data_IF_095703784119
#
_entry.id   IF_095703784119
#
_cell.length_a   1.000
_cell.length_b   1.000
_cell.length_c   1.000
_cell.angle_alpha   90.00
_cell.angle_beta   90.00
_cell.angle_gamma   90.00
#
_symmetry.space_group_name_H-M   'P 1'
#
loop_
_entity.id
_entity.type
_entity.pdbx_description
1 polymer ?
#
# COMPACT_ATOMS: atom_id res chain seq x y z
N UNK A 1 -5.50 19.16 79.50
CA UNK A 1 -6.14 20.28 77.91
C UNK A 1 -4.43 20.11 77.13
N UNK A 2 -3.12 20.11 77.73
CA UNK A 2 -2.34 20.59 76.47
C UNK A 2 -2.30 19.23 75.88
N UNK A 3 -2.18 18.36 76.43
CA UNK A 3 -2.26 16.72 75.76
C UNK A 3 -2.88 17.00 74.70
N UNK A 4 -4.46 17.30 74.74
CA UNK A 4 -5.50 17.26 73.45
C UNK A 4 -4.98 18.11 72.57
N UNK A 5 -4.18 19.38 72.97
CA UNK A 5 -4.36 20.38 71.99
C UNK A 5 -2.86 19.99 71.17
N UNK A 6 -2.11 19.02 71.81
CA UNK A 6 -0.83 18.65 70.40
C UNK A 6 -1.26 17.49 70.01
N UNK A 7 -1.90 16.25 70.57
CA UNK A 7 -2.57 15.76 69.46
C UNK A 7 -3.32 15.85 68.09
N UNK A 8 -4.08 17.11 68.32
CA UNK A 8 -4.78 17.59 67.91
C UNK A 8 -3.74 18.35 66.63
N UNK A 9 -2.72 19.25 66.88
CA UNK A 9 -1.60 19.39 66.12
C UNK A 9 -1.06 18.23 65.05
N UNK A 10 -0.65 17.07 66.01
CA UNK A 10 -0.21 15.99 65.12
C UNK A 10 -0.86 15.37 64.07
N UNK A 11 -2.01 15.57 64.34
CA UNK A 11 -3.77 14.81 63.32
C UNK A 11 -3.54 15.94 62.16
N UNK A 12 -3.38 17.33 62.35
CA UNK A 12 -3.53 18.35 61.57
C UNK A 12 -2.06 18.16 60.24
N UNK A 13 -0.91 18.27 61.37
CA UNK A 13 0.47 17.64 60.52
C UNK A 13 -0.09 16.91 59.55
N UNK A 14 -0.14 15.32 59.68
CA UNK A 14 -0.87 14.00 59.17
C UNK A 14 -1.63 14.37 58.15
N UNK A 15 -2.52 15.02 58.49
CA UNK A 15 -3.52 15.20 57.21
C UNK A 15 -2.79 16.28 56.35
N UNK A 16 -2.00 17.54 56.57
CA UNK A 16 -1.65 18.26 55.08
C UNK A 16 -0.18 17.61 54.72
N UNK A 17 0.56 16.70 55.21
CA UNK A 17 1.46 15.83 54.91
C UNK A 17 0.54 14.51 53.70
N UNK A 18 -0.59 14.28 54.20
CA UNK A 18 -0.84 13.09 53.32
C UNK A 18 -1.50 14.08 51.83
N UNK A 19 -2.31 14.85 52.32
CA UNK A 19 -2.96 15.89 50.98
C UNK A 19 -1.59 16.38 50.28
N UNK A 20 -0.49 16.83 50.91
CA UNK A 20 0.79 17.30 49.88
C UNK A 20 0.87 16.27 49.40
N UNK A 21 1.07 14.78 49.54
CA UNK A 21 1.69 13.85 49.01
C UNK A 21 0.45 13.32 47.88
N UNK A 22 -0.77 13.38 48.34
CA UNK A 22 -1.86 13.22 46.89
C UNK A 22 -1.41 14.06 45.74
N UNK A 23 -1.62 15.31 45.85
CA UNK A 23 -1.60 16.61 45.29
C UNK A 23 0.15 16.50 44.13
N UNK A 24 0.74 16.09 44.86
CA UNK A 24 2.36 15.72 43.96
C UNK A 24 2.10 14.67 43.03
N UNK A 25 1.48 13.49 43.85
CA UNK A 25 1.15 12.48 42.44
C UNK A 25 0.18 12.70 41.41
N UNK A 26 -0.96 13.51 42.10
CA UNK A 26 -2.12 14.00 40.89
C UNK A 26 -1.32 15.09 39.51
N UNK A 27 -0.33 16.03 40.22
CA UNK A 27 0.70 16.70 39.83
C UNK A 27 1.36 16.06 38.45
N UNK A 28 2.14 14.91 39.05
CA UNK A 28 2.81 14.24 38.23
C UNK A 28 2.24 13.28 37.46
N UNK A 29 0.93 12.71 37.67
CA UNK A 29 -0.09 12.03 36.96
C UNK A 29 -0.76 12.65 35.63
N UNK A 30 -1.43 14.22 36.05
CA UNK A 30 -1.69 14.73 35.13
C UNK A 30 -0.71 15.75 33.99
N UNK A 31 1.24 15.52 34.40
CA UNK A 31 2.06 15.82 33.59
C UNK A 31 2.35 14.41 32.59
N UNK A 32 1.92 13.32 33.17
CA UNK A 32 2.64 12.38 31.61
C UNK A 32 0.92 12.19 31.19
N UNK A 33 -0.04 12.32 31.56
CA UNK A 33 -1.15 12.71 30.74
C UNK A 33 -1.01 13.76 29.16
N UNK A 34 -0.42 14.89 29.96
CA UNK A 34 -0.64 16.01 28.94
C UNK A 34 1.22 15.25 28.09
N UNK A 35 1.95 14.54 28.31
CA UNK A 35 3.27 14.43 27.32
C UNK A 35 2.96 13.40 26.26
N UNK A 36 1.98 12.69 26.93
CA UNK A 36 1.00 11.21 26.29
C UNK A 36 0.19 12.41 25.05
N UNK A 37 0.14 13.70 24.92
CA UNK A 37 -0.85 14.06 24.01
C UNK A 37 0.00 15.23 22.76
N UNK A 38 1.59 15.74 23.38
CA UNK A 38 1.72 16.45 22.48
C UNK A 38 2.41 15.65 20.92
N UNK A 39 1.95 15.60 20.08
CA UNK A 39 2.06 15.65 19.09
C UNK A 39 2.07 13.51 18.38
N UNK A 40 1.34 13.23 18.25
CA UNK A 40 1.55 11.57 17.18
C UNK A 40 2.41 12.43 16.13
N UNK A 41 3.48 12.06 16.19
CA UNK A 41 4.72 12.20 14.71
C UNK A 41 3.99 11.17 13.77
N UNK A 42 2.73 11.03 13.16
CA UNK A 42 2.46 10.30 12.44
C UNK A 42 2.23 11.08 11.15
N UNK A 43 3.18 10.28 9.83
CA UNK A 43 2.64 10.74 8.40
C UNK A 43 1.89 10.25 7.87
N UNK A 44 1.68 11.10 6.68
CA UNK A 44 0.25 10.99 5.58
C UNK A 44 0.18 9.79 5.35
N UNK A 45 -0.42 9.35 4.22
CA UNK A 45 -0.29 7.86 3.47
C UNK A 45 0.42 7.94 2.19
N UNK A 46 1.70 6.72 2.56
CA UNK A 46 2.92 6.45 2.05
C UNK A 46 2.00 5.46 0.81
N UNK A 47 2.91 5.77 -0.18
CA UNK A 47 2.75 5.05 -1.37
C UNK A 47 3.88 4.07 -1.90
N UNK A 48 3.31 3.04 -1.85
CA UNK A 48 4.73 1.91 -2.10
C UNK A 48 4.61 1.33 -3.68
N UNK A 49 5.85 1.19 -3.98
CA UNK A 49 5.73 0.90 -5.84
C UNK A 49 6.26 -0.53 -5.67
N UNK A 50 5.75 -1.36 -6.47
CA UNK A 50 6.09 -2.76 -6.75
C UNK A 50 6.71 -3.15 -8.04
N UNK A 51 8.25 -3.38 -8.41
CA UNK A 51 8.45 -3.64 -9.71
C UNK A 51 7.73 -5.20 -9.80
N UNK A 52 7.76 -5.49 -11.42
CA UNK A 52 7.41 -7.06 -11.98
C UNK A 52 8.99 -8.12 -11.45
N UNK A 53 8.82 -9.18 -12.08
CA UNK A 53 9.59 -10.51 -12.19
C UNK A 53 10.97 -9.84 -12.82
N UNK A 54 11.86 -10.36 -12.05
CA UNK A 54 13.65 -10.31 -12.62
C UNK A 54 13.93 -8.82 -12.80
N UNK A 55 13.16 -7.68 -12.48
CA UNK A 55 13.33 -6.52 -12.28
C UNK A 55 13.78 -6.08 -10.59
N UNK A 56 14.00 -4.10 -10.32
CA UNK A 56 14.46 -3.83 -9.26
C UNK A 56 13.64 -2.25 -8.97
N UNK A 57 13.88 -1.94 -7.98
CA UNK A 57 13.72 -0.55 -7.99
C UNK A 57 13.65 0.47 -8.59
N UNK A 58 14.96 0.42 -10.06
CA UNK A 58 14.88 1.16 -10.97
C UNK A 58 13.49 1.71 -11.86
N UNK A 59 12.93 -0.03 -11.88
CA UNK A 59 11.91 0.73 -12.88
C UNK A 59 10.75 1.50 -12.60
N UNK A 60 10.93 1.79 -11.04
CA UNK A 60 9.43 2.59 -10.34
C UNK A 60 10.43 4.36 -10.60
N UNK A 61 11.72 4.54 -10.53
CA UNK A 61 12.40 5.96 -10.62
C UNK A 61 11.31 7.17 -11.76
N UNK A 62 11.21 6.83 -13.10
CA UNK A 62 10.59 7.08 -13.76
C UNK A 62 8.91 7.64 -13.91
N UNK A 63 8.31 7.20 -12.79
CA UNK A 63 6.99 7.43 -11.86
C UNK A 63 7.26 8.12 -10.90
N UNK A 64 8.33 7.93 -9.92
CA UNK A 64 8.42 8.30 -8.33
C UNK A 64 9.43 9.78 -9.12
N UNK A 65 9.60 9.85 -9.86
CA UNK A 65 10.61 11.11 -9.92
C UNK A 65 9.20 12.00 -11.06
N UNK A 66 8.43 11.99 -11.57
CA UNK A 66 7.49 12.33 -12.39
C UNK A 66 6.34 12.87 -11.02
N UNK A 67 6.62 11.88 -9.57
CA UNK A 67 5.24 12.62 -9.10
C UNK A 67 5.94 14.03 -8.23
N UNK A 68 7.40 13.55 -7.97
CA UNK A 68 8.38 14.92 -7.34
C UNK A 68 8.20 15.87 -8.44
N UNK A 69 8.46 15.80 -9.72
CA UNK A 69 8.40 16.90 -10.26
C UNK A 69 6.71 17.65 -10.72
N UNK A 70 5.58 16.82 -10.16
CA UNK A 70 4.56 17.22 -10.02
C UNK A 70 4.15 17.69 -8.63
N UNK A 71 5.21 17.78 -7.83
CA UNK A 71 4.89 18.41 -6.03
C UNK A 71 4.43 17.56 -5.10
N UNK A 72 3.93 16.48 -5.74
CA UNK A 72 3.44 15.24 -4.85
C UNK A 72 4.24 15.44 -3.41
N UNK A 73 5.31 14.71 -3.33
CA UNK A 73 6.49 14.94 -2.88
C UNK A 73 7.81 15.43 -2.82
N UNK A 74 8.43 15.54 -2.07
CA UNK A 74 9.81 15.73 -2.18
C UNK A 74 10.66 13.94 -1.45
N UNK A 75 9.77 13.11 -1.15
CA UNK A 75 10.15 12.33 -0.17
C UNK A 75 9.97 10.93 -0.53
N UNK A 76 10.68 10.57 -1.26
CA UNK A 76 11.11 9.21 -1.89
C UNK A 76 12.23 8.11 -1.41
N UNK A 77 11.86 7.63 -0.66
CA UNK A 77 13.10 5.92 -0.09
C UNK A 77 12.94 4.98 -0.82
N UNK A 78 14.00 4.12 -0.49
CA UNK A 78 14.05 3.05 -0.52
C UNK A 78 13.76 1.96 0.48
N UNK A 79 13.16 0.50 0.13
CA UNK A 79 12.94 -0.37 1.16
C UNK A 79 13.16 -1.63 0.28
N UNK A 80 14.68 -2.34 1.07
CA UNK A 80 15.55 -2.98 0.36
C UNK A 80 14.92 -4.67 1.20
N UNK A 81 14.64 -5.74 0.02
CA UNK A 81 13.56 -6.77 0.74
C UNK A 81 15.39 -8.49 0.59
N UNK A 82 15.47 -8.90 1.73
CA UNK A 82 16.42 -9.60 1.22
C UNK A 82 15.69 -11.01 0.96
N UNK A 83 15.82 -12.15 0.67
CA UNK A 83 15.52 -13.32 0.56
C UNK A 83 14.79 -14.26 1.56
N UNK A 84 14.98 -13.75 2.86
CA UNK A 84 14.95 -14.06 4.47
C UNK A 84 13.71 -13.09 4.67
N UNK A 85 13.24 -12.14 3.66
CA UNK A 85 12.49 -11.24 3.89
C UNK A 85 12.29 -10.23 5.13
N UNK A 86 13.70 -9.71 5.20
CA UNK A 86 14.37 -8.24 6.54
C UNK A 86 14.10 -7.56 4.80
N UNK A 87 13.75 -6.76 5.91
CA UNK A 87 13.64 -4.89 5.46
C UNK A 87 14.59 -3.93 5.94
N UNK A 88 15.42 -3.41 4.65
CA UNK A 88 16.38 -2.17 5.43
C UNK A 88 15.90 -0.78 4.89
N UNK A 89 15.47 -0.32 5.14
CA UNK A 89 15.44 1.57 4.52
C UNK A 89 16.71 2.30 4.29
N UNK A 90 16.47 2.96 3.04
CA UNK A 90 17.54 3.91 2.56
C UNK A 90 16.49 4.98 2.23
N UNK A 91 17.36 5.88 3.01
CA UNK A 91 16.60 7.39 3.07
C UNK A 91 15.77 7.09 4.60
N UNK A 92 15.23 8.54 4.75
CA UNK A 92 14.42 8.24 5.96
C UNK A 92 13.24 9.26 5.84
N UNK A 93 11.68 9.03 6.09
CA UNK A 93 10.95 10.05 6.11
C UNK A 93 10.34 10.73 7.08
N UNK A 94 10.81 12.48 7.24
CA UNK A 94 10.53 13.24 7.93
C UNK A 94 9.28 13.14 8.57
N UNK A 95 8.54 13.51 9.76
CA UNK A 95 7.70 13.27 10.81
C UNK A 95 6.47 14.70 9.73
N UNK A 96 5.63 14.68 9.56
CA UNK A 96 4.10 15.08 9.30
C UNK A 96 4.45 15.31 7.53
N UNK A 97 5.63 14.51 7.20
CA UNK A 97 5.35 14.02 5.48
C UNK A 97 3.99 13.60 5.05
N UNK A 98 3.40 13.95 4.30
CA UNK A 98 1.65 13.92 3.58
C UNK A 98 1.80 12.57 2.82
N UNK A 99 2.89 12.50 1.92
CA UNK A 99 2.61 11.33 0.68
C UNK A 99 4.18 11.25 0.18
N UNK A 100 4.89 10.54 1.44
CA UNK A 100 6.14 9.56 1.46
C UNK A 100 5.82 9.04 0.04
N UNK A 101 6.80 8.43 -0.73
CA UNK A 101 7.21 7.27 -1.48
C UNK A 101 8.30 6.59 -1.64
N UNK A 102 7.88 5.19 -1.44
CA UNK A 102 8.99 4.34 -0.70
C UNK A 102 9.00 3.45 -2.16
N UNK A 103 10.06 3.30 -2.94
CA UNK A 103 10.34 1.71 -4.02
C UNK A 103 10.89 0.74 -3.26
N UNK A 104 9.92 -0.10 -3.53
CA UNK A 104 10.48 -1.79 -3.15
C UNK A 104 11.00 -2.29 -4.19
N UNK A 105 12.39 -3.06 -3.80
CA UNK A 105 13.36 -3.41 -3.94
C UNK A 105 13.42 -4.61 -3.75
N UNK A 106 13.05 -5.67 -4.24
CA UNK A 106 13.44 -7.27 -4.27
C UNK A 106 14.36 -7.76 -4.16
N UNK A 107 15.42 -8.40 -3.70
CA UNK A 107 16.61 -8.93 -3.80
C UNK A 107 16.60 -10.21 -4.66
N UNK A 108 15.41 -11.02 -4.53
CA UNK A 108 14.82 -12.14 -5.15
C UNK A 108 13.80 -11.70 -5.97
N UNK A 109 14.03 -11.01 -6.64
CA UNK A 109 12.47 -10.52 -8.13
C UNK A 109 11.65 -11.13 -8.67
N UNK A 110 12.58 -12.35 -8.92
CA UNK A 110 12.11 -13.51 -9.55
C UNK A 110 10.78 -14.23 -8.64
N UNK A 111 11.16 -14.38 -6.91
CA UNK A 111 10.14 -15.14 -6.35
C UNK A 111 9.36 -14.39 -5.60
N UNK A 112 9.59 -13.30 -5.90
CA UNK A 112 8.42 -11.93 -5.05
C UNK A 112 6.91 -12.64 -4.74
N UNK A 113 6.20 -12.49 -3.58
CA UNK A 113 5.29 -12.48 -3.08
C UNK A 113 4.52 -11.95 -1.96
N UNK A 114 3.20 -11.98 -1.41
CA UNK A 114 2.19 -11.35 -0.27
C UNK A 114 3.26 -11.46 0.56
N UNK A 115 4.00 -12.07 0.89
CA UNK A 115 5.33 -12.17 2.23
C UNK A 115 6.70 -11.07 1.93
N UNK A 116 6.17 -10.66 1.06
CA UNK A 116 7.52 -9.45 1.10
C UNK A 116 6.85 -7.98 1.01
N UNK A 117 5.28 -8.08 0.41
CA UNK A 117 4.37 -6.99 0.49
C UNK A 117 3.90 -6.75 2.20
N UNK A 118 3.68 -8.17 2.90
CA UNK A 118 3.61 -7.70 4.11
C UNK A 118 4.58 -7.54 5.57
N UNK A 119 6.06 -8.04 5.21
CA UNK A 119 7.32 -7.30 5.27
C UNK A 119 7.24 -6.15 5.02
N UNK A 120 7.38 -5.33 4.33
CA UNK A 120 7.52 -4.41 3.74
C UNK A 120 6.47 -3.10 4.81
N UNK A 121 4.91 -3.62 4.40
CA UNK A 121 4.35 -2.79 5.04
C UNK A 121 4.21 -2.69 6.65
N UNK A 122 4.79 -3.97 7.43
CA UNK A 122 5.05 -4.14 8.82
C UNK A 122 5.86 -3.25 9.46
N UNK A 123 6.98 -3.27 8.56
CA UNK A 123 8.47 -2.77 8.65
C UNK A 123 8.21 -1.21 8.64
N UNK A 124 7.44 -0.84 7.88
CA UNK A 124 7.27 0.59 7.65
C UNK A 124 6.30 1.13 8.53
N UNK A 125 5.26 0.43 8.83
CA UNK A 125 4.31 0.82 10.47
C UNK A 125 4.78 1.16 11.48
N UNK A 126 5.77 0.08 11.83
CA UNK A 126 6.51 -0.24 12.71
C UNK A 126 7.35 1.20 12.66
N UNK A 127 7.94 1.40 12.10
CA UNK A 127 9.13 2.95 12.47
C UNK A 127 8.57 4.11 12.28
N UNK A 128 7.30 4.29 11.32
CA UNK A 128 7.12 5.40 11.24
C UNK A 128 5.11 5.95 11.33
N UNK A 129 4.27 4.57 11.90
CA UNK A 129 3.57 4.78 12.42
C UNK A 129 2.57 5.53 11.30
N UNK A 130 1.30 5.28 10.75
CA UNK A 130 0.53 5.57 9.43
C UNK A 130 -0.70 4.79 9.61
N UNK A 131 -2.19 4.98 9.37
CA UNK A 131 -3.66 4.35 9.23
C UNK A 131 -3.69 4.05 7.98
N UNK A 132 -3.36 4.48 6.59
CA UNK A 132 -3.22 4.49 5.50
C UNK A 132 -2.93 4.40 4.42
N UNK A 133 -2.74 3.05 3.59
CA UNK A 133 -1.36 2.55 2.86
C UNK A 133 -2.00 3.16 0.86
N UNK A 134 -1.17 3.37 -0.01
CA UNK A 134 -1.26 3.17 -1.44
C UNK A 134 -0.39 2.28 -1.66
N UNK A 135 -1.02 1.08 -3.08
CA UNK A 135 0.26 0.86 -3.83
C UNK A 135 -0.11 1.18 -5.22
N UNK A 136 1.19 0.78 -6.05
CA UNK A 136 1.34 1.14 -7.44
C UNK A 136 1.80 -0.87 -7.68
N UNK A 137 1.49 -1.36 -8.07
CA UNK A 137 2.28 -2.34 -8.61
C UNK A 137 2.39 -2.91 -10.39
N UNK A 138 3.70 -3.01 -10.88
CA UNK A 138 3.74 -3.05 -12.05
C UNK A 138 3.86 -4.89 -12.72
N UNK A 139 3.07 -5.30 -13.62
CA UNK A 139 3.12 -6.78 -13.95
C UNK A 139 3.00 -7.73 -13.04
N UNK A 140 3.86 -8.31 -12.34
CA UNK A 140 3.96 -9.47 -11.21
C UNK A 140 3.86 -8.87 -9.80
N UNK A 141 4.19 -7.69 -9.40
CA UNK A 141 4.18 -6.86 -8.59
C UNK A 141 2.42 -6.24 -8.19
N UNK A 142 1.60 -6.23 -9.20
CA UNK A 142 0.22 -6.68 -9.05
C UNK A 142 -0.70 -7.91 -8.01
N UNK A 143 0.16 -9.41 -8.40
CA UNK A 143 -0.06 -10.30 -8.25
C UNK A 143 0.63 -10.63 -6.52
N UNK A 144 1.53 -9.68 -6.44
CA UNK A 144 2.40 -9.77 -4.74
C UNK A 144 1.08 -8.85 -4.20
N UNK A 145 0.55 -7.87 -4.62
CA UNK A 145 -0.49 -6.93 -4.12
C UNK A 145 -1.71 -7.49 -3.95
N UNK A 146 -2.27 -8.12 -4.58
CA UNK A 146 -3.35 -8.88 -4.53
C UNK A 146 -3.71 -9.65 -3.61
N UNK A 147 -2.49 -10.64 -3.67
CA UNK A 147 -2.34 -11.80 -2.86
C UNK A 147 -1.87 -11.25 -1.24
N UNK A 148 -1.21 -10.37 -0.98
CA UNK A 148 -1.47 -9.31 0.23
C UNK A 148 -2.88 -9.36 0.54
N UNK A 149 -3.34 -8.64 -0.27
CA UNK A 149 -5.26 -8.43 0.48
C UNK A 149 -6.12 -9.70 0.45
N UNK A 150 -5.24 -10.52 -0.44
CA UNK A 150 -6.61 -11.76 -0.13
C UNK A 150 -5.73 -12.64 1.11
N UNK A 151 -4.87 -12.59 1.47
CA UNK A 151 -4.23 -13.37 2.66
C UNK A 151 -4.19 -12.33 4.42
N UNK A 152 -4.54 -11.17 4.29
CA UNK A 152 -4.11 -10.11 5.21
C UNK A 152 -6.06 -8.95 5.54
N UNK A 153 -6.85 -9.40 5.01
CA UNK A 153 -7.58 -8.89 4.48
C UNK A 153 -8.78 -8.24 5.85
N UNK A 154 -8.31 -9.22 7.11
CA UNK A 154 -9.01 -9.14 8.14
C UNK A 154 -7.82 -9.02 9.09
N UNK A 155 -6.53 -8.57 8.89
CA UNK A 155 -5.38 -8.35 10.00
C UNK A 155 -5.95 -6.61 9.98
N UNK A 156 -6.65 -6.17 11.56
CA UNK A 156 -7.11 -5.14 11.92
C UNK A 156 -5.18 -4.14 12.23
N UNK A 157 -4.42 -5.01 12.67
CA UNK A 157 -3.21 -4.68 13.20
C UNK A 157 -2.04 -3.70 11.65
N UNK A 158 -2.95 -3.82 10.32
CA UNK A 158 -2.35 -3.52 9.06
C UNK A 158 -2.55 -2.26 8.96
N UNK A 159 -2.40 -1.27 8.20
CA UNK A 159 -3.21 -0.07 7.70
C UNK A 159 -3.91 -0.44 7.05
N UNK A 160 -4.91 0.62 6.66
CA UNK A 160 -6.46 0.18 6.19
C UNK A 160 -5.58 0.55 4.30
N UNK A 161 -5.81 0.03 3.70
CA UNK A 161 -5.51 0.20 2.23
C UNK A 161 -6.46 1.14 0.97
N UNK A 162 -6.19 2.57 1.17
CA UNK A 162 -6.96 3.23 0.14
C UNK A 162 -7.28 3.59 -1.21
N UNK A 163 -5.82 2.98 -1.98
CA UNK A 163 -5.77 3.40 -3.36
C UNK A 163 -4.96 1.90 -4.02
N UNK A 164 -5.22 2.06 -5.12
CA UNK A 164 -4.52 0.71 -5.81
C UNK A 164 -4.16 0.88 -7.45
N UNK A 165 -3.15 1.70 -8.17
CA UNK A 165 -2.78 1.61 -8.99
C UNK A 165 -1.97 0.16 -9.52
N UNK A 166 -2.89 -0.59 -10.31
CA UNK A 166 -2.11 -1.72 -11.34
C UNK A 166 -1.95 -1.49 -12.53
N UNK A 167 -0.76 -1.46 -13.12
CA UNK A 167 -0.44 -1.53 -14.51
C UNK A 167 0.23 -2.69 -14.99
N UNK A 168 -0.14 -2.96 -16.00
CA UNK A 168 0.19 -4.40 -17.02
C UNK A 168 -0.04 -6.06 -15.94
N UNK A 169 -1.55 -5.46 -15.04
CA UNK A 169 -1.51 -6.90 -13.60
C UNK A 169 -2.04 -8.05 -14.85
N UNK A 170 -1.18 -9.06 -14.66
CA UNK A 170 -1.45 -10.44 -15.46
C UNK A 170 -2.30 -11.18 -14.77
N UNK A 171 -3.79 -10.66 -13.85
CA UNK A 171 -4.10 -11.68 -13.05
C UNK A 171 -4.71 -13.08 -13.49
N UNK A 172 -5.15 -13.06 -14.72
CA UNK A 172 -5.44 -14.54 -15.36
C UNK A 172 -4.29 -15.51 -16.32
N UNK A 173 -3.34 -14.66 -16.08
CA UNK A 173 -1.90 -15.23 -16.72
C UNK A 173 -1.47 -14.67 -17.69
N UNK A 174 -0.21 -14.47 -18.08
CA UNK A 174 0.54 -14.12 -19.27
C UNK A 174 0.73 -14.59 -19.92
N UNK A 175 1.16 -14.25 -21.34
CA UNK A 175 1.48 -13.98 -22.72
C UNK A 175 1.93 -16.38 -23.40
N UNK A 176 2.65 -16.35 -21.53
CA UNK A 176 3.90 -17.24 -21.68
C UNK A 176 2.64 -18.65 -21.49
N UNK A 177 1.57 -19.06 -20.89
CA UNK A 177 0.63 -19.41 -20.52
C UNK A 177 -0.57 -19.18 -21.52
N UNK A 178 -1.14 -20.91 -22.04
CA UNK A 178 -2.15 -20.99 -22.65
C UNK A 178 -3.14 -19.94 -22.13
N UNK A 179 -3.82 -20.08 -20.98
CA UNK A 179 -5.07 -18.98 -20.13
C UNK A 179 -4.77 -17.79 -20.54
N UNK A 180 -3.82 -17.00 -20.48
CA UNK A 180 -3.46 -16.11 -20.35
C UNK A 180 -3.12 -15.20 -21.75
N UNK A 181 -2.98 -16.09 -22.71
CA UNK A 181 -2.63 -15.78 -24.17
C UNK A 181 -3.88 -15.77 -25.09
N UNK A 182 -4.74 -16.90 -24.66
CA UNK A 182 -6.02 -17.22 -25.33
C UNK A 182 -7.18 -16.77 -25.02
N UNK A 183 -6.94 -16.20 -23.43
CA UNK A 183 -8.22 -16.08 -22.86
C UNK A 183 -9.28 -14.64 -22.73
N UNK A 184 -10.12 -15.08 -22.69
CA UNK A 184 -11.66 -13.88 -23.18
C UNK A 184 -12.60 -13.68 -22.64
N UNK A 185 -12.87 -12.19 -22.42
CA UNK A 185 -14.09 -12.02 -21.42
C UNK A 185 -14.98 -12.43 -22.26
N UNK A 186 -15.67 -13.41 -21.31
CA UNK A 186 -17.08 -13.75 -21.62
C UNK A 186 -18.37 -12.76 -21.18
N UNK A 187 -18.23 -11.99 -20.15
CA UNK A 187 -19.15 -10.75 -19.55
C UNK A 187 -18.16 -9.90 -19.10
N UNK A 188 -18.29 -8.72 -19.73
CA UNK A 188 -17.80 -7.06 -19.62
C UNK A 188 -18.19 -6.70 -18.63
N UNK A 189 -19.18 -6.60 -18.03
CA UNK A 189 -19.72 -6.22 -16.94
C UNK A 189 -19.27 -6.66 -15.85
N UNK A 190 -18.71 -7.48 -15.74
CA UNK A 190 -18.46 -8.46 -14.41
C UNK A 190 -16.94 -8.64 -14.72
N UNK A 191 -16.77 -8.70 -16.27
CA UNK A 191 -14.99 -9.02 -16.10
C UNK A 191 -14.69 -10.08 -16.54
N UNK A 192 -15.54 -11.20 -16.09
CA UNK A 192 -15.48 -12.42 -16.21
C UNK A 192 -14.82 -13.53 -17.45
N UNK A 193 -13.60 -13.80 -17.81
CA UNK A 193 -12.80 -14.60 -18.38
C UNK A 193 -13.60 -16.01 -18.75
N UNK A 194 -13.56 -16.60 -20.14
CA UNK A 194 -13.91 -17.81 -20.37
C UNK A 194 -13.49 -18.66 -19.74
N UNK A 195 -11.76 -18.99 -19.20
CA UNK A 195 -11.22 -19.74 -18.30
C UNK A 195 -10.07 -19.01 -17.35
N UNK A 196 -10.48 -19.96 -16.41
CA UNK A 196 -9.63 -19.35 -15.09
C UNK A 196 -8.51 -19.95 -15.14
N UNK A 197 -6.79 -19.42 -14.96
CA UNK A 197 -5.83 -19.57 -14.61
C UNK A 197 -5.49 -20.30 -13.59
N UNK A 198 -4.61 -20.92 -13.14
CA UNK A 198 -4.30 -21.43 -11.27
C UNK A 198 -4.40 -20.12 -10.34
N UNK A 199 -3.26 -19.35 -11.45
CA UNK A 199 -3.11 -17.72 -10.22
C UNK A 199 -4.33 -17.15 -9.85
N UNK A 200 -5.21 -17.17 -10.78
CA UNK A 200 -6.12 -16.39 -10.56
C UNK A 200 -7.47 -17.09 -10.10
N UNK A 201 -7.62 -18.68 -9.59
CA UNK A 201 -8.02 -19.36 -9.43
C UNK A 201 -8.02 -19.01 -7.59
N UNK A 202 -6.59 -18.98 -7.40
CA UNK A 202 -6.00 -18.56 -5.92
C UNK A 202 -6.68 -17.14 -5.59
N UNK A 203 -7.03 -16.29 -6.20
CA UNK A 203 -7.54 -14.69 -6.03
C UNK A 203 -9.09 -14.80 -6.47
N UNK A 204 -9.69 -15.78 -6.56
CA UNK A 204 -11.51 -15.33 -6.21
C UNK A 204 -11.81 -15.29 -5.17
N UNK A 205 -11.13 -15.86 -3.69
CA UNK A 205 -12.10 -15.38 -2.85
C UNK A 205 -12.11 -13.75 -2.18
N UNK A 206 -11.11 -13.27 -3.16
CA UNK A 206 -11.47 -11.40 -3.33
C UNK A 206 -12.59 -11.18 -3.44
N UNK A 207 -13.37 -11.99 -4.75
CA UNK A 207 -14.58 -11.85 -4.74
C UNK A 207 -15.88 -11.35 -3.61
N UNK A 208 -15.50 -12.22 -2.55
CA UNK A 208 -15.86 -12.10 -1.52
C UNK A 208 -15.52 -11.23 0.52
N UNK A 209 -14.18 -10.80 0.06
CA UNK A 209 -14.11 -10.42 1.25
C UNK A 209 -12.64 -9.04 0.64
N UNK A 210 -12.43 -8.98 -0.42
CA UNK A 210 -12.15 -7.58 -0.73
C UNK A 210 -12.50 -6.40 -0.23
N UNK A 211 -11.58 -5.62 0.30
CA UNK A 211 -12.10 -4.41 1.57
C UNK A 211 -12.65 -3.16 0.56
N UNK A 212 -14.07 -3.20 1.46
CA UNK A 212 -14.95 -2.00 0.58
C UNK A 212 -14.48 -0.72 0.21
N UNK A 213 -13.44 -0.03 0.73
CA UNK A 213 -13.36 1.28 0.58
C UNK A 213 -11.86 1.37 -0.57
N UNK A 214 -11.24 0.27 -0.69
CA UNK A 214 -10.79 0.49 -1.76
C UNK A 214 -10.64 0.98 -3.01
N UNK A 215 -10.17 2.28 -3.88
CA UNK A 215 -10.23 2.71 -4.78
C UNK A 215 -9.20 2.00 -5.76
N UNK A 216 -9.61 1.91 -7.25
CA UNK A 216 -8.67 0.90 -8.07
C UNK A 216 -8.32 1.95 -9.49
N UNK A 217 -7.34 1.77 -10.00
CA UNK A 217 -6.88 2.01 -11.04
C UNK A 217 -6.20 0.96 -11.65
N UNK A 218 -6.84 0.61 -12.91
CA UNK A 218 -6.48 -0.71 -13.70
C UNK A 218 -5.71 0.07 -14.93
N UNK A 219 -4.60 -0.16 -15.15
CA UNK A 219 -3.67 0.88 -16.71
C UNK A 219 -3.18 -0.35 -17.34
N UNK A 220 -3.53 -0.56 -18.36
CA UNK A 220 -2.92 -1.91 -19.04
C UNK A 220 -2.85 -1.19 -20.56
N UNK A 221 -1.97 -2.16 -21.64
CA UNK A 221 -0.92 -1.42 -22.98
C UNK A 221 -2.12 -2.64 -23.90
N UNK A 222 -2.32 -1.67 -25.21
CA UNK A 222 -2.18 -2.62 -26.48
C UNK A 222 -1.23 -1.75 -27.53
N UNK A 223 -0.41 -2.64 -27.92
CA UNK A 223 0.94 -2.10 -28.85
C UNK A 223 0.02 -1.67 -29.83
N UNK A 224 -0.64 -2.34 -30.38
CA UNK A 224 -1.85 -2.19 -31.41
C UNK A 224 -1.04 -2.72 -33.20
N UNK A 225 -0.27 -3.78 -32.40
CA UNK A 225 0.42 -4.93 -32.84
C UNK A 225 -0.40 -6.07 -33.80
N UNK A 226 -1.70 -6.28 -33.41
CA UNK A 226 -3.18 -7.09 -33.63
C UNK A 226 -2.92 -8.19 -32.22
N UNK A 227 -1.59 -8.01 -31.74
CA UNK A 227 -1.27 -8.89 -30.30
C UNK A 227 -2.49 -8.92 -29.29
N UNK A 228 -3.31 -7.34 -29.47
CA UNK A 228 -3.95 -7.21 -28.57
C UNK A 228 -3.74 -7.55 -26.84
N UNK A 229 -2.14 -6.60 -26.65
CA UNK A 229 -1.72 -6.88 -25.27
C UNK A 229 -0.24 -5.99 -25.25
N UNK A 230 0.49 -5.60 -23.96
CA UNK A 230 1.81 -5.14 -24.11
C UNK A 230 2.81 -5.78 -24.76
N UNK A 231 2.61 -7.14 -24.98
CA UNK A 231 4.32 -7.78 -25.71
C UNK A 231 4.23 -9.16 -24.23
N UNK A 232 3.42 -8.83 -23.10
CA UNK A 232 3.38 -9.77 -22.15
C UNK A 232 2.47 -10.27 -21.05
N UNK A 233 1.22 -9.39 -21.44
CA UNK A 233 0.19 -9.60 -20.83
C UNK A 233 -0.74 -9.00 -21.80
N UNK A 234 -1.91 -10.27 -21.70
CA UNK A 234 -3.25 -9.78 -22.81
C UNK A 234 -3.79 -8.46 -22.31
N UNK A 235 -4.80 -7.72 -22.83
CA UNK A 235 -5.89 -6.99 -22.44
C UNK A 235 -6.74 -7.70 -21.88
N UNK A 236 -6.95 -8.62 -22.22
CA UNK A 236 -8.39 -9.31 -21.21
C UNK A 236 -7.57 -9.63 -20.08
N UNK A 237 -6.34 -10.64 -20.20
CA UNK A 237 -5.86 -10.57 -18.37
C UNK A 237 -6.14 -9.93 -17.44
N UNK A 238 -5.35 -8.60 -18.08
CA UNK A 238 -5.14 -7.61 -17.16
C UNK A 238 -7.01 -7.10 -16.97
N UNK A 239 -7.56 -7.10 -17.79
CA UNK A 239 -9.19 -7.01 -17.34
C UNK A 239 -9.83 -7.64 -16.47
N UNK A 240 -9.59 -8.62 -16.11
CA UNK A 240 -10.13 -10.06 -15.42
C UNK A 240 -9.73 -9.48 -14.01
N UNK A 241 -9.14 -8.38 -13.37
CA UNK A 241 -8.89 -7.79 -12.19
C UNK A 241 -10.35 -7.05 -11.79
N UNK A 242 -11.32 -6.78 -12.41
CA UNK A 242 -12.69 -6.26 -12.57
C UNK A 242 -13.15 -7.72 -12.13
N UNK A 243 -13.27 -9.08 -12.14
CA UNK A 243 -14.25 -10.00 -12.12
C UNK A 243 -13.64 -10.32 -10.18
N UNK A 244 -12.35 -10.01 -9.91
CA UNK A 244 -12.15 -10.16 -8.78
C UNK A 244 -12.38 -9.23 -7.50
N UNK A 245 -12.71 -8.19 -8.26
CA UNK A 245 -13.09 -6.54 -7.04
C UNK A 245 -14.72 -6.07 -7.13
N UNK A 246 -15.32 -6.45 -8.55
CA UNK A 246 -16.66 -5.90 -8.32
C UNK A 246 -18.03 -6.50 -7.72
N UNK A 247 -18.39 -5.31 -7.13
CA UNK A 247 -19.47 -5.14 -5.95
C UNK A 247 -18.93 -5.33 -4.94
N UNK A 248 -17.35 -4.69 -4.58
CA UNK A 248 -16.94 -4.25 -3.51
C UNK A 248 -15.89 -3.52 -3.61
N UNK A 249 -15.06 -3.22 -4.21
CA UNK A 249 -14.08 -2.23 -4.34
C UNK A 249 -14.95 -0.73 -4.00
N UNK A 250 -14.84 0.09 -3.37
CA UNK A 250 -15.51 1.60 -3.68
C UNK A 250 -15.21 2.20 -4.76
N UNK A 251 -14.35 2.24 -5.77
CA UNK A 251 -14.23 2.47 -7.41
C UNK A 251 -13.35 1.54 -7.76
N UNK A 252 -13.83 1.12 -9.20
CA UNK A 252 -12.96 0.79 -10.41
C UNK A 252 -12.84 1.45 -11.55
N UNK A 253 -11.70 2.10 -11.97
CA UNK A 253 -11.42 2.58 -13.49
C UNK A 253 -10.72 1.91 -14.01
N UNK A 254 -10.79 1.68 -15.50
CA UNK A 254 -9.53 1.24 -16.31
C UNK A 254 -9.04 2.09 -17.48
N UNK A 255 -8.10 1.99 -17.76
CA UNK A 255 -7.60 3.00 -18.50
C UNK A 255 -6.35 1.91 -19.58
N UNK A 256 -6.78 2.12 -21.00
CA UNK A 256 -6.28 1.04 -21.90
C UNK A 256 -5.05 2.16 -22.18
N UNK A 257 -4.26 2.23 -22.37
CA UNK A 257 -2.94 2.89 -23.36
C UNK A 257 -2.40 2.57 -24.80
N UNK A 258 -2.11 2.61 -25.15
CA UNK A 258 -2.23 2.59 -27.18
C UNK A 258 -1.28 2.63 -27.72
N UNK A 259 -1.09 2.08 -28.83
CA UNK A 259 0.36 1.92 -29.57
C UNK A 259 1.71 1.76 -29.10
N UNK A 260 2.67 2.03 -29.65
CA UNK A 260 3.88 1.53 -29.47
C UNK A 260 4.64 1.90 -28.10
N UNK A 261 4.37 2.86 -27.51
CA UNK A 261 4.38 3.21 -26.00
C UNK A 261 3.64 2.47 -25.14
N UNK A 262 2.48 1.58 -25.56
CA UNK A 262 2.04 0.50 -24.47
C UNK A 262 2.38 -0.77 -24.58
N UNK A 263 3.55 -0.96 -24.89
CA UNK A 263 4.95 -2.01 -24.63
C UNK A 263 5.12 -1.76 -23.02
N UNK A 264 5.24 -3.23 -22.32
CA UNK A 264 5.36 -3.85 -21.11
C UNK A 264 6.05 -2.90 -20.48
N UNK A 265 7.16 -2.61 -20.45
CA UNK A 265 8.08 -1.96 -19.67
C UNK A 265 7.91 -0.36 -19.77
N UNK A 266 7.65 -0.28 -21.05
CA UNK A 266 7.19 1.09 -22.01
C UNK A 266 6.05 1.78 -20.23
N UNK A 267 5.08 1.14 -20.06
CA UNK A 267 4.06 1.77 -19.42
C UNK A 267 4.58 1.89 -18.30
N UNK A 268 5.81 1.43 -17.46
CA UNK A 268 6.26 2.41 -16.68
C UNK A 268 7.18 3.40 -16.64
N UNK A 269 7.21 3.92 -17.97
CA UNK A 269 8.15 4.71 -18.41
C UNK A 269 7.34 6.26 -19.06
N UNK A 270 6.15 5.84 -19.48
CA UNK A 270 5.06 6.40 -20.08
C UNK A 270 4.55 8.01 -19.37
N UNK A 271 4.75 8.76 -20.01
CA UNK A 271 4.06 9.96 -19.18
C UNK A 271 2.75 10.36 -19.23
N UNK A 272 1.77 9.56 -19.64
CA UNK A 272 0.28 9.37 -19.92
C UNK A 272 0.03 8.93 -18.56
N UNK A 273 0.87 7.30 -18.62
CA UNK A 273 0.69 6.71 -16.99
C UNK A 273 1.09 7.54 -15.90
N UNK A 274 2.36 8.21 -16.05
CA UNK A 274 2.83 9.03 -14.90
C UNK A 274 1.32 10.19 -14.65
N UNK A 275 1.19 10.82 -15.79
CA UNK A 275 -0.32 11.54 -15.03
C UNK A 275 -1.65 10.88 -14.39
N UNK A 276 -1.51 10.01 -14.88
CA UNK A 276 -2.99 9.38 -14.31
C UNK A 276 -2.77 8.85 -13.19
N UNK A 277 -1.61 8.17 -12.38
CA UNK A 277 -1.23 7.84 -11.23
C UNK A 277 -1.05 8.93 -10.39
N UNK A 278 -0.80 10.25 -10.82
CA UNK A 278 -0.71 11.42 -9.96
C UNK A 278 -1.86 11.97 -9.74
N UNK A 279 -2.81 11.88 -10.76
CA UNK A 279 -4.35 12.57 -10.27
C UNK A 279 -4.96 11.55 -9.49
N UNK A 280 -4.71 10.10 -9.88
CA UNK A 280 -5.42 9.16 -9.17
C UNK A 280 -5.21 9.40 -7.78
N UNK A 281 -3.84 8.97 -7.48
CA UNK A 281 -3.59 8.90 -6.28
C UNK A 281 -3.85 10.49 -5.55
N UNK A 282 -3.20 11.48 -5.60
CA UNK A 282 -3.08 12.83 -5.33
C UNK A 282 -3.67 13.92 -5.76
N UNK A 283 -4.74 13.55 -6.82
CA UNK A 283 -4.98 14.88 -7.46
C UNK A 283 -4.35 15.86 -7.48
N UNK A 284 -3.36 15.81 -8.14
CA UNK A 284 -2.40 16.65 -8.96
C UNK A 284 -2.34 16.86 -10.55
#
# INVERSE_FOLDING_TARGET
MKKIKILIATLMIAVILVAGIGAYYWLKQDQVKKDNQRSTIEIGTPTLFFHGYGSSYKAEEHMTSAAKKAHVTNIVIRADVSSDNKVTFIGQIPSKTKNPIVEVNLQDSSNGSSKNVLAVVKALTRKYKFKKINFVGHSYGNLMVANYINENYDNQKLPEINKIVSIAGHYNGWLGEKVGRQGKIIDRSTGKPDEFALSFKQLLPLRRHYPRQIEVLNIYGDKEDGSRGDGSVSVASAQTYRYLINGRAKSYKEVEIKGAKAQHSKLHENTQVDKLIIKFLWNK
#
